data_IF_122454184811
#
_entry.id   IF_122454184811
#
_cell.length_a   1.000
_cell.length_b   1.000
_cell.length_c   1.000
_cell.angle_alpha   90.00
_cell.angle_beta   90.00
_cell.angle_gamma   90.00
#
_symmetry.space_group_name_H-M   'P 1'
#
loop_
_entity.id
_entity.type
_entity.pdbx_description
1 polymer ?
#
# COMPACT_ATOMS: atom_id res chain seq x y z
N UNK A 1 14.99 8.04 -17.44
CA UNK A 1 15.10 6.82 -16.99
C UNK A 1 13.68 6.25 -17.14
N UNK A 2 12.43 6.71 -16.37
CA UNK A 2 11.09 6.28 -16.63
C UNK A 2 9.87 7.58 -17.50
N UNK A 3 8.94 6.69 -17.85
CA UNK A 3 8.36 7.92 -19.12
C UNK A 3 6.86 8.01 -18.62
N UNK A 4 6.46 6.97 -18.13
CA UNK A 4 4.81 6.87 -17.48
C UNK A 4 5.17 6.16 -15.94
N UNK A 5 4.13 7.06 -15.31
CA UNK A 5 3.91 7.19 -13.33
C UNK A 5 2.21 7.08 -13.71
N UNK A 6 2.43 5.65 -12.82
CA UNK A 6 0.88 5.39 -12.20
C UNK A 6 0.63 5.05 -10.73
N UNK A 7 -0.31 6.07 -9.79
CA UNK A 7 -0.69 5.27 -8.13
C UNK A 7 -1.23 4.41 -8.40
N UNK A 8 -0.77 3.38 -7.19
CA UNK A 8 -1.47 2.54 -6.80
C UNK A 8 -1.80 2.28 -5.48
N UNK A 9 -2.74 1.76 -4.99
CA UNK A 9 -2.97 1.05 -3.38
C UNK A 9 -3.37 0.22 -3.16
N UNK A 10 -2.60 -0.23 -1.62
CA UNK A 10 -2.39 -1.28 -0.93
C UNK A 10 -3.49 -1.09 0.05
N UNK A 11 -4.34 -1.95 0.22
CA UNK A 11 -5.34 -2.32 1.06
C UNK A 11 -5.23 -3.37 2.09
N UNK A 12 -4.58 -3.31 3.77
CA UNK A 12 -3.88 -4.34 4.61
C UNK A 12 -5.17 -5.58 4.56
N UNK A 13 -5.40 -6.47 4.56
CA UNK A 13 -6.61 -7.22 3.83
C UNK A 13 -6.44 -8.12 5.60
N UNK A 14 -5.24 -8.75 5.83
CA UNK A 14 -4.46 -8.86 7.13
C UNK A 14 -3.48 -8.54 7.63
N UNK A 15 -2.61 -8.60 9.08
CA UNK A 15 -1.93 -8.08 10.21
C UNK A 15 -0.61 -8.34 8.92
N UNK A 16 -0.34 -7.05 8.78
CA UNK A 16 1.27 -7.04 7.69
C UNK A 16 2.79 -6.95 8.17
N UNK A 17 3.33 -7.79 8.27
CA UNK A 17 4.91 -7.49 8.99
C UNK A 17 5.85 -7.20 7.61
N UNK A 18 6.11 -6.60 6.93
CA UNK A 18 7.03 -5.70 6.37
C UNK A 18 8.35 -5.74 7.46
N UNK A 19 9.42 -6.78 7.35
CA UNK A 19 10.48 -6.87 8.30
C UNK A 19 11.55 -6.23 8.17
N UNK A 20 12.34 -5.23 8.97
CA UNK A 20 13.46 -4.50 9.01
C UNK A 20 14.45 -5.48 9.46
N UNK A 21 14.49 -6.25 9.78
CA UNK A 21 15.22 -7.46 10.08
C UNK A 21 14.79 -7.26 11.99
N UNK A 22 15.94 -7.94 12.71
CA UNK A 22 15.77 -8.00 14.63
C UNK A 22 16.53 -6.67 14.50
N UNK A 23 15.95 -6.37 15.87
CA UNK A 23 16.31 -4.97 16.73
C UNK A 23 16.85 -5.27 17.94
N UNK A 24 17.57 -4.37 18.52
CA UNK A 24 17.86 -4.62 19.79
C UNK A 24 16.57 -3.63 20.99
N UNK A 25 15.49 -3.29 20.08
CA UNK A 25 14.91 -2.10 20.74
C UNK A 25 13.84 -3.11 21.52
N UNK A 26 12.56 -2.49 21.78
CA UNK A 26 11.51 -3.05 22.59
C UNK A 26 10.65 -4.34 21.92
N UNK A 27 10.74 -4.27 20.65
CA UNK A 27 10.37 -5.42 19.82
C UNK A 27 11.44 -6.18 19.17
N UNK A 28 11.22 -6.95 19.04
CA UNK A 28 12.72 -8.14 18.18
C UNK A 28 12.52 -7.98 16.98
N UNK A 29 11.51 -8.07 16.38
CA UNK A 29 11.28 -8.04 14.62
C UNK A 29 9.98 -6.91 14.43
N UNK A 30 10.81 -5.22 14.57
CA UNK A 30 9.73 -4.21 14.26
C UNK A 30 9.26 -4.42 12.48
N UNK A 31 8.43 -3.71 12.01
CA UNK A 31 8.19 -3.17 10.89
C UNK A 31 8.86 -2.01 10.36
N UNK A 32 9.50 -1.90 9.26
CA UNK A 32 9.95 -1.07 8.15
C UNK A 32 9.23 0.19 8.31
N UNK A 33 9.87 1.33 8.77
CA UNK A 33 9.61 2.90 9.04
C UNK A 33 10.33 3.68 8.26
N UNK A 34 10.22 4.33 8.27
CA UNK A 34 10.96 6.23 7.46
C UNK A 34 11.57 6.40 8.49
N UNK A 35 13.10 6.67 8.58
CA UNK A 35 13.99 6.87 9.78
C UNK A 35 13.90 8.22 10.01
N UNK A 36 13.08 9.37 9.32
CA UNK A 36 13.05 10.61 9.60
C UNK A 36 11.54 11.41 10.44
N UNK A 37 10.61 10.07 10.02
CA UNK A 37 9.42 10.34 10.95
C UNK A 37 8.82 9.60 11.08
N UNK A 38 9.43 8.68 11.44
CA UNK A 38 9.02 6.76 12.12
C UNK A 38 7.88 6.37 11.53
N UNK A 39 6.73 6.86 10.25
CA UNK A 39 6.06 6.36 9.57
C UNK A 39 6.37 5.12 9.61
N UNK A 40 5.04 4.02 9.27
CA UNK A 40 5.67 2.76 8.84
C UNK A 40 5.81 2.89 7.21
N UNK A 41 6.28 2.26 6.32
CA UNK A 41 6.55 1.99 4.91
C UNK A 41 6.62 0.94 4.46
N UNK A 42 7.02 0.26 3.36
CA UNK A 42 7.60 -1.03 2.50
C UNK A 42 8.19 -0.33 1.56
N UNK A 43 9.73 -0.99 1.84
CA UNK A 43 10.56 -0.80 0.59
C UNK A 43 10.48 -1.42 -0.25
N UNK A 44 10.46 -0.69 -1.48
CA UNK A 44 9.85 -0.31 -2.91
C UNK A 44 10.83 -1.73 -3.25
N UNK A 45 11.95 -2.45 -2.43
CA UNK A 45 12.27 -3.44 -2.99
C UNK A 45 11.71 -5.00 -2.90
N UNK A 46 11.57 -4.93 -1.65
CA UNK A 46 10.33 -6.24 -1.31
C UNK A 46 9.37 -5.87 -1.62
N UNK A 47 8.56 -4.88 -1.81
CA UNK A 47 7.09 -4.68 -2.81
C UNK A 47 7.63 -5.22 -4.14
N UNK A 48 8.27 -4.76 -5.04
CA UNK A 48 8.68 -5.59 -6.42
C UNK A 48 8.93 -7.25 -6.62
N UNK A 49 9.72 -7.35 -5.56
CA UNK A 49 9.50 -8.95 -4.90
C UNK A 49 8.57 -9.91 -4.93
N UNK A 50 7.55 -8.90 -3.96
CA UNK A 50 6.44 -9.51 -3.89
C UNK A 50 5.12 -10.00 -4.70
N UNK A 51 5.23 -8.47 -5.50
CA UNK A 51 4.58 -8.56 -6.88
C UNK A 51 4.72 -9.08 -7.69
N UNK A 52 6.43 -9.46 -8.45
CA UNK A 52 7.43 -10.15 -8.85
C UNK A 52 6.38 -11.83 -8.59
N UNK A 53 6.81 -12.08 -7.65
CA UNK A 53 5.74 -13.53 -7.34
C UNK A 53 4.80 -13.86 -7.64
N UNK A 54 3.84 -12.66 -7.77
CA UNK A 54 2.59 -13.01 -7.75
C UNK A 54 1.69 -12.86 -9.12
N UNK A 55 3.13 -12.46 -9.75
CA UNK A 55 3.51 -12.03 -11.80
C UNK A 55 3.73 -13.74 -12.28
N UNK A 56 4.80 -13.93 -11.26
CA UNK A 56 5.48 -15.70 -11.55
C UNK A 56 4.12 -16.68 -11.49
N UNK A 57 3.06 -16.53 -10.66
CA UNK A 57 2.47 -17.71 -10.29
C UNK A 57 0.92 -17.57 -10.78
N UNK A 58 0.96 -16.17 -11.25
CA UNK A 58 -0.42 -16.03 -12.21
C UNK A 58 -0.51 -16.82 -13.52
N UNK A 59 -1.29 -17.62 -13.61
CA UNK A 59 -1.19 -18.71 -14.85
C UNK A 59 -1.97 -18.43 -16.25
N UNK A 60 -2.89 -17.13 -15.66
CA UNK A 60 -3.97 -16.55 -16.56
C UNK A 60 -3.56 -15.65 -17.70
N UNK A 61 -4.05 -15.99 -19.35
CA UNK A 61 -3.72 -14.96 -20.21
C UNK A 61 -4.29 -14.01 -20.62
N UNK A 62 -3.89 -12.43 -20.96
CA UNK A 62 -3.93 -11.32 -20.85
C UNK A 62 -3.67 -10.93 -22.25
N UNK A 63 -4.59 -9.96 -22.62
CA UNK A 63 -4.22 -9.30 -24.06
C UNK A 63 -3.49 -8.39 -23.97
N UNK A 64 -2.22 -8.29 -24.22
CA UNK A 64 -0.95 -6.58 -24.01
C UNK A 64 -1.02 -6.56 -25.59
N UNK A 65 -1.83 -4.96 -25.64
CA UNK A 65 -1.47 -4.48 -27.37
C UNK A 65 -3.02 -5.69 -28.38
N UNK A 66 -2.24 -6.02 -29.10
CA UNK A 66 -2.95 -6.98 -30.05
C UNK A 66 -2.24 -8.74 -29.66
N UNK A 67 -1.59 -8.79 -28.74
CA UNK A 67 -0.96 -10.36 -28.56
C UNK A 67 -1.49 -10.84 -27.60
N UNK A 68 -2.03 -11.92 -27.70
CA UNK A 68 -2.02 -12.70 -25.98
C UNK A 68 -0.72 -13.22 -25.42
N UNK A 69 -0.48 -12.86 -24.26
CA UNK A 69 0.55 -13.36 -23.03
C UNK A 69 0.07 -14.22 -21.77
N UNK A 70 0.81 -15.17 -21.77
CA UNK A 70 0.44 -15.54 -20.70
C UNK A 70 1.03 -14.37 -19.12
N UNK A 71 0.25 -14.62 -18.20
CA UNK A 71 0.87 -13.22 -17.23
C UNK A 71 2.46 -13.96 -16.30
N UNK A 72 2.65 -15.25 -16.16
CA UNK A 72 3.63 -15.99 -16.21
C UNK A 72 4.86 -16.45 -16.93
N UNK A 73 4.51 -16.03 -18.36
CA UNK A 73 5.77 -16.21 -19.32
C UNK A 73 7.34 -15.61 -18.83
N UNK A 74 8.10 -16.69 -18.43
CA UNK A 74 9.70 -15.60 -17.51
C UNK A 74 10.12 -14.68 -18.72
N UNK A 75 10.37 -14.60 -20.00
CA UNK A 75 10.89 -13.83 -20.41
C UNK A 75 10.11 -12.20 -20.36
N UNK A 76 9.02 -12.72 -20.43
CA UNK A 76 8.40 -11.55 -20.21
C UNK A 76 8.10 -11.05 -19.27
N UNK A 77 8.12 -11.48 -17.91
CA UNK A 77 8.43 -11.20 -16.28
C UNK A 77 9.89 -10.70 -16.35
N UNK A 78 10.63 -11.06 -17.13
CA UNK A 78 12.29 -10.52 -16.94
C UNK A 78 12.65 -9.18 -17.82
N UNK A 79 11.80 -9.22 -18.79
CA UNK A 79 11.74 -8.26 -19.61
C UNK A 79 11.45 -7.05 -18.51
N UNK A 80 10.18 -7.35 -18.03
CA UNK A 80 9.52 -6.29 -16.76
C UNK A 80 10.26 -5.54 -15.69
N UNK A 81 10.02 -6.69 -14.69
CA UNK A 81 10.97 -7.12 -13.60
C UNK A 81 12.53 -6.74 -13.62
N UNK A 82 13.03 -7.13 -14.64
CA UNK A 82 14.70 -7.45 -14.77
C UNK A 82 15.02 -9.04 -14.30
N UNK A 83 16.14 -9.36 -14.75
CA UNK A 83 16.15 -10.92 -15.08
C UNK A 83 16.89 -11.06 -13.84
N UNK A 84 17.18 -12.52 -13.08
CA UNK A 84 17.22 -13.05 -12.13
C UNK A 84 18.63 -12.83 -12.24
N UNK A 85 19.39 -13.28 -12.28
CA UNK A 85 20.88 -13.00 -12.98
C UNK A 85 22.01 -11.72 -12.80
N UNK A 86 20.72 -10.48 -12.89
CA UNK A 86 21.38 -9.25 -12.82
C UNK A 86 22.15 -8.71 -14.15
N UNK A 87 22.77 -9.23 -14.89
CA UNK A 87 23.56 -9.45 -16.04
C UNK A 87 23.12 -8.85 -16.98
N UNK A 88 22.34 -8.99 -17.34
CA UNK A 88 21.63 -9.01 -18.68
C UNK A 88 20.89 -7.58 -19.21
N UNK A 89 20.14 -6.96 -18.48
CA UNK A 89 19.67 -6.05 -18.69
C UNK A 89 18.18 -5.14 -17.65
N UNK A 90 18.53 -4.24 -17.96
CA UNK A 90 17.48 -3.00 -16.43
C UNK A 90 16.42 -3.79 -16.67
N UNK A 91 15.58 -3.40 -15.47
CA UNK A 91 14.03 -3.56 -15.06
C UNK A 91 13.22 -2.32 -16.14
N UNK A 92 12.31 -3.06 -17.00
CA UNK A 92 11.32 -1.54 -17.49
C UNK A 92 10.20 -1.12 -16.33
N UNK A 93 9.96 -1.68 -15.33
CA UNK A 93 9.22 -1.35 -14.51
C UNK A 93 10.27 -1.20 -12.90
N UNK A 94 9.85 -0.10 -12.52
CA UNK A 94 9.89 0.79 -10.93
C UNK A 94 8.75 0.62 -10.11
N UNK A 95 9.09 0.66 -8.68
CA UNK A 95 8.15 1.09 -7.96
C UNK A 95 8.87 2.08 -6.82
N UNK A 96 8.13 3.36 -5.96
CA UNK A 96 8.70 4.07 -5.23
C UNK A 96 8.45 2.92 -3.69
N UNK A 97 9.06 3.62 -2.56
CA UNK A 97 8.45 2.89 -1.71
C UNK A 97 6.93 3.20 -1.09
N UNK A 98 6.28 1.76 -0.79
CA UNK A 98 4.66 2.42 0.07
C UNK A 98 4.91 2.79 0.91
N UNK A 99 4.00 4.23 1.10
CA UNK A 99 4.00 5.14 1.81
C UNK A 99 2.62 4.64 2.84
N UNK A 100 2.56 4.92 4.09
CA UNK A 100 1.39 5.33 4.72
C UNK A 100 0.46 6.58 4.13
N UNK A 101 -0.90 6.19 4.01
CA UNK A 101 -1.43 7.00 3.52
C UNK A 101 -3.13 7.01 4.98
N UNK A 102 -3.62 5.85 5.10
CA UNK A 102 -4.59 5.94 6.08
C UNK A 102 -3.81 5.05 7.51
N UNK A 103 -4.05 5.31 8.51
CA UNK A 103 -3.77 4.25 9.35
C UNK A 103 -5.14 3.94 10.26
N UNK A 104 -5.68 2.59 10.62
CA UNK A 104 -6.99 2.91 11.22
C UNK A 104 -6.43 3.33 12.91
N UNK A 105 -6.92 3.63 13.77
CA UNK A 105 -7.32 3.42 15.03
C UNK A 105 -8.55 3.53 15.50
N UNK A 106 -8.85 2.29 16.78
CA UNK A 106 -9.69 2.33 17.02
C UNK A 106 -10.20 3.28 17.87
N UNK A 107 -11.64 3.41 17.46
CA UNK A 107 -12.65 4.50 18.26
C UNK A 107 -13.34 4.25 18.75
N UNK A 108 -14.19 5.20 19.35
CA UNK A 108 -14.96 4.63 21.14
C UNK A 108 -16.48 4.81 19.97
N UNK A 109 -16.71 5.38 19.06
CA UNK A 109 -17.96 4.95 18.04
C UNK A 109 -17.60 5.01 17.20
N UNK A 110 -17.91 4.33 16.11
CA UNK A 110 -18.35 3.82 15.03
C UNK A 110 -16.96 2.85 14.41
N UNK A 111 -16.43 1.88 15.79
CA UNK A 111 -15.45 0.63 15.77
C UNK A 111 -14.03 1.14 15.41
N UNK A 112 -13.94 2.07 14.37
CA UNK A 112 -12.50 2.82 14.62
C UNK A 112 -12.09 3.72 13.09
N UNK A 113 -11.48 4.79 13.12
CA UNK A 113 -11.38 5.73 12.22
C UNK A 113 -10.12 5.35 11.12
N UNK A 114 -9.95 5.73 10.70
CA UNK A 114 -9.09 6.13 9.58
C UNK A 114 -8.50 7.24 9.60
N UNK A 115 -7.40 7.56 10.29
CA UNK A 115 -6.51 8.69 10.54
C UNK A 115 -5.76 9.19 9.62
N UNK A 116 -5.30 10.29 9.43
CA UNK A 116 -4.11 10.56 8.13
C UNK A 116 -3.88 12.21 8.86
N UNK A 117 -2.99 12.73 8.25
CA UNK A 117 -2.22 14.08 8.67
C UNK A 117 -2.15 14.82 7.55
N UNK A 118 -1.75 16.35 7.66
CA UNK A 118 -1.34 17.92 6.13
C UNK A 118 0.20 17.18 6.05
N UNK A 119 1.02 16.31 6.90
CA UNK A 119 2.09 16.35 6.36
C UNK A 119 1.72 15.14 5.31
N UNK A 120 1.26 14.05 5.89
CA UNK A 120 1.12 12.81 4.85
C UNK A 120 0.14 13.27 3.52
N UNK A 121 -0.76 14.13 3.70
CA UNK A 121 -1.58 14.63 2.36
C UNK A 121 -0.74 15.44 1.78
N UNK A 122 -0.11 16.15 1.66
CA UNK A 122 0.91 17.01 1.27
C UNK A 122 2.05 16.53 0.43
N UNK A 123 2.55 15.20 0.76
CA UNK A 123 3.43 14.61 -0.03
C UNK A 123 2.54 13.48 -1.00
N UNK A 124 1.26 13.00 -0.07
CA UNK A 124 0.85 12.37 -1.17
C UNK A 124 0.16 12.77 -2.72
N UNK A 125 -0.49 14.45 -2.39
CA UNK A 125 -0.33 15.34 -3.50
C UNK A 125 0.56 15.43 -4.18
N UNK A 126 2.09 16.20 -3.41
CA UNK A 126 3.23 15.80 -4.34
C UNK A 126 3.35 14.41 -4.94
N UNK A 127 3.28 13.82 -4.48
CA UNK A 127 3.51 12.17 -5.37
C UNK A 127 2.54 12.27 -6.70
N UNK A 128 1.78 12.46 -6.18
CA UNK A 128 0.44 12.16 -7.35
C UNK A 128 0.74 13.46 -8.53
N UNK A 129 1.57 14.24 -8.40
CA UNK A 129 1.79 15.27 -8.80
C UNK A 129 2.80 14.80 -10.08
N UNK A 130 3.79 13.81 -9.90
CA UNK A 130 4.33 13.05 -11.15
C UNK A 130 4.21 12.18 -11.62
N UNK A 131 2.64 11.58 -11.48
CA UNK A 131 1.16 11.28 -12.43
C UNK A 131 0.84 12.04 -13.32
N UNK A 132 0.59 13.26 -12.59
CA UNK A 132 -0.56 14.74 -13.47
C UNK A 132 -1.95 13.89 -13.59
N UNK A 133 -2.42 13.71 -12.34
CA UNK A 133 -3.20 13.43 -11.61
C UNK A 133 -3.83 14.70 -11.00
N UNK A 134 -5.63 14.68 -12.01
CA UNK A 134 -6.07 16.36 -11.97
C UNK A 134 -7.43 16.07 -11.18
N UNK A 135 -7.94 16.91 -10.73
CA UNK A 135 -9.49 17.32 -9.71
C UNK A 135 -9.42 16.74 -8.48
N UNK A 136 -7.98 16.56 -7.80
CA UNK A 136 -7.48 16.36 -6.69
C UNK A 136 -8.51 17.75 -5.72
N UNK A 137 -9.13 17.21 -4.76
CA UNK A 137 -9.89 18.52 -3.61
C UNK A 137 -8.63 19.26 -3.21
N UNK A 138 -8.94 20.23 -2.38
CA UNK A 138 -8.20 21.21 -1.84
C UNK A 138 -8.07 20.43 -0.13
N UNK A 139 -6.73 20.27 0.14
CA UNK A 139 -6.59 19.74 1.74
C UNK A 139 -7.32 19.77 2.60
N UNK A 140 -7.76 19.15 3.57
CA UNK A 140 -8.29 19.34 4.79
C UNK A 140 -7.40 20.13 5.61
N UNK A 141 -7.47 20.41 7.11
CA UNK A 141 -6.62 21.09 8.04
C UNK A 141 -6.52 20.28 9.11
N UNK A 142 -5.56 20.55 9.82
CA UNK A 142 -5.59 19.36 11.16
C UNK A 142 -7.04 19.56 11.93
N UNK A 143 -7.16 18.54 12.87
CA UNK A 143 -7.93 18.50 13.80
C UNK A 143 -9.48 18.73 13.13
N UNK A 144 -9.62 18.23 11.93
CA UNK A 144 -10.73 18.22 10.87
C UNK A 144 -11.60 16.78 11.16
N UNK A 145 -12.92 16.78 10.37
CA UNK A 145 -14.02 15.09 9.78
C UNK A 145 -14.75 15.53 9.01
N UNK A 146 -14.84 14.75 8.23
CA UNK A 146 -16.32 15.02 7.54
C UNK A 146 -17.68 15.90 7.83
N UNK A 147 -18.33 16.30 7.22
CA UNK A 147 -19.79 17.30 7.75
C UNK A 147 -20.66 16.13 8.06
N UNK A 148 -20.92 14.52 7.99
CA UNK A 148 -21.52 13.90 8.05
C UNK A 148 -20.95 12.50 9.12
N UNK A 149 -19.81 12.90 9.66
CA UNK A 149 -18.84 12.43 10.55
C UNK A 149 -19.62 11.23 10.96
N UNK A 150 -19.89 10.17 11.91
CA UNK A 150 -20.44 9.21 12.42
C UNK A 150 -19.79 9.10 13.95
N UNK A 151 -18.17 9.84 13.54
CA UNK A 151 -17.23 9.50 14.81
C UNK A 151 -17.68 9.89 16.38
N UNK A 152 -18.19 11.16 16.26
CA UNK A 152 -18.62 12.27 17.05
C UNK A 152 -19.14 12.09 18.16
N UNK A 153 -18.35 12.33 19.46
CA UNK A 153 -19.22 12.12 20.44
C UNK A 153 -19.42 13.78 21.47
N UNK A 154 -20.55 14.01 22.10
CA UNK A 154 -20.69 15.05 22.92
C UNK A 154 -20.15 16.39 21.77
N UNK A 155 -20.76 16.67 20.70
CA UNK A 155 -20.75 17.65 19.92
C UNK A 155 -19.43 17.12 18.92
N UNK A 156 -18.53 18.17 19.49
CA UNK A 156 -17.08 18.22 18.44
C UNK A 156 -15.97 17.36 18.95
N UNK A 157 -16.26 16.08 19.71
CA UNK A 157 -15.02 15.63 19.92
C UNK A 157 -15.19 14.06 19.00
N UNK A 158 -13.75 13.28 18.90
CA UNK A 158 -13.50 12.05 18.89
C UNK A 158 -12.45 11.64 19.72
N UNK A 159 -12.72 10.23 20.37
CA UNK A 159 -12.51 9.65 21.03
C UNK A 159 -11.44 8.76 20.54
N UNK A 160 -10.31 8.53 20.24
CA UNK A 160 -9.47 7.40 19.76
C UNK A 160 -8.47 6.66 20.43
N UNK A 161 -8.44 5.44 20.46
CA UNK A 161 -8.05 4.92 21.81
C UNK A 161 -8.30 5.54 23.05
N UNK A 162 -7.64 5.52 24.23
CA UNK A 162 -7.55 6.48 25.02
C UNK A 162 -7.76 7.89 25.34
N UNK A 163 -7.59 9.12 23.87
CA UNK A 163 -7.26 10.38 23.41
C UNK A 163 -8.42 10.84 22.95
N UNK A 164 -9.04 11.97 23.45
CA UNK A 164 -9.88 12.86 23.15
C UNK A 164 -9.51 13.81 22.72
N UNK A 165 -9.76 14.10 20.70
CA UNK A 165 -9.44 15.87 20.35
C UNK A 165 -10.78 15.85 20.19
N UNK A 166 -10.69 17.51 20.00
CA UNK A 166 -11.77 18.52 19.42
C UNK A 166 -11.19 18.68 18.13
N UNK A 167 -12.27 18.27 17.43
CA UNK A 167 -12.13 17.48 16.08
C UNK A 167 -13.34 19.57 15.22
N UNK A 168 -13.41 19.95 14.06
CA UNK A 168 -13.98 20.68 13.52
C UNK A 168 -14.51 19.58 11.94
N UNK A 169 -16.01 20.22 11.83
CA UNK A 169 -16.62 19.47 10.47
C UNK A 169 -16.28 20.27 9.54
N UNK A 170 -15.46 19.76 8.16
CA UNK A 170 -15.06 20.87 7.39
C UNK A 170 -15.83 20.35 5.72
N UNK A 171 -15.86 21.08 4.94
CA UNK A 171 -16.73 20.54 3.79
C UNK A 171 -15.37 20.27 2.78
N UNK A 172 -13.61 20.71 3.19
CA UNK A 172 -12.57 20.51 2.65
C UNK A 172 -12.46 18.76 2.77
N UNK A 173 -12.73 18.20 3.90
CA UNK A 173 -12.70 16.87 4.41
C UNK A 173 -13.67 16.21 3.99
N UNK A 174 -15.17 16.90 3.86
CA UNK A 174 -15.78 15.97 3.00
C UNK A 174 -15.64 15.47 1.46
N UNK A 175 -14.86 16.44 0.87
CA UNK A 175 -14.92 16.31 -0.39
C UNK A 175 -13.66 15.92 -0.79
N UNK A 176 -12.62 15.44 0.61
CA UNK A 176 -11.73 15.30 -0.19
C UNK A 176 -11.73 13.42 0.68
N UNK A 177 -12.47 13.26 1.46
CA UNK A 177 -12.76 12.00 1.86
C UNK A 177 -13.30 10.93 0.60
N UNK A 178 -14.80 11.94 0.05
CA UNK A 178 -15.07 11.44 -0.93
C UNK A 178 -13.93 11.31 -2.08
N UNK A 179 -13.35 12.21 -2.48
CA UNK A 179 -12.17 11.78 -3.63
C UNK A 179 -11.50 10.38 -3.49
N UNK A 180 -11.16 10.52 -2.11
CA UNK A 180 -10.17 9.26 -1.96
C UNK A 180 -10.84 7.68 -1.80
N UNK A 181 -12.65 8.14 -1.27
CA UNK A 181 -13.00 6.72 -1.54
C UNK A 181 -13.57 6.44 -2.61
N UNK A 182 -13.18 7.04 -4.21
CA UNK A 182 -13.44 6.76 -5.35
C UNK A 182 -12.14 6.30 -6.07
N UNK A 183 -11.11 7.01 -5.16
CA UNK A 183 -9.73 6.57 -5.73
C UNK A 183 -9.08 5.35 -5.47
N UNK A 184 -8.90 5.63 -4.06
CA UNK A 184 -8.61 4.35 -3.41
C UNK A 184 -9.10 3.21 -3.12
N UNK A 185 -10.46 2.69 -2.74
CA UNK A 185 -11.26 2.18 -2.30
C UNK A 185 -11.39 0.79 -3.84
N UNK A 186 -11.29 -0.29 -4.00
CA UNK A 186 -11.63 -0.78 -5.18
C UNK A 186 -13.24 -1.06 -5.37
N UNK A 187 -13.73 -0.71 -6.85
CA UNK A 187 -15.43 -0.62 -7.23
C UNK A 187 -15.48 -2.19 -6.99
N UNK A 188 -17.15 -2.12 -6.60
CA UNK A 188 -17.67 -3.07 -7.16
C UNK A 188 -18.69 -3.07 -5.98
N UNK A 189 -19.53 -3.79 -5.63
CA UNK A 189 -20.94 -3.55 -4.36
C UNK A 189 -20.24 -4.25 -2.87
N UNK A 190 -19.18 -5.48 -3.48
CA UNK A 190 -18.96 -5.82 -2.03
C UNK A 190 -18.07 -4.80 -1.37
N UNK A 191 -17.12 -3.63 -2.03
CA UNK A 191 -16.44 -2.59 -1.20
C UNK A 191 -17.66 -1.06 -0.83
N UNK A 192 -18.84 -1.40 -0.67
CA UNK A 192 -19.83 -0.06 -0.53
C UNK A 192 -19.85 -0.25 0.91
N UNK A 193 -20.01 -0.84 1.90
CA UNK A 193 -19.34 -0.68 3.44
C UNK A 193 -18.38 0.64 3.10
N UNK A 194 -17.22 -0.01 3.03
CA UNK A 194 -15.74 0.30 3.01
C UNK A 194 -16.21 2.07 2.16
N UNK A 195 -15.82 2.06 1.19
CA UNK A 195 -16.59 3.41 0.59
C UNK A 195 -17.36 4.33 1.77
N UNK A 196 -18.62 3.85 1.92
CA UNK A 196 -19.24 4.68 2.67
C UNK A 196 -18.68 4.93 4.03
N UNK A 197 -17.70 4.36 4.53
CA UNK A 197 -16.84 4.39 5.74
C UNK A 197 -15.98 5.06 5.95
N UNK A 198 -15.16 4.74 4.79
CA UNK A 198 -14.45 6.36 4.64
C UNK A 198 -14.74 7.54 4.10
N UNK A 199 -15.71 7.76 3.72
CA UNK A 199 -16.38 9.48 3.17
C UNK A 199 -16.96 9.84 4.51
N UNK A 200 -17.10 8.76 5.73
CA UNK A 200 -17.61 9.45 7.09
C UNK A 200 -16.43 9.27 8.28
N UNK A 201 -16.16 8.20 8.46
CA UNK A 201 -15.23 8.04 9.39
C UNK A 201 -13.14 7.67 9.16
N UNK A 202 -12.76 9.35 8.38
CA UNK A 202 -11.87 9.68 8.21
C UNK A 202 -11.65 11.12 9.27
N UNK A 203 -10.57 10.97 10.14
CA UNK A 203 -10.07 11.93 10.79
C UNK A 203 -8.60 12.68 10.57
N UNK A 204 -8.55 13.71 10.21
CA UNK A 204 -7.20 14.34 9.96
C UNK A 204 -6.65 15.04 11.41
N UNK A 205 -5.76 14.04 11.91
CA UNK A 205 -5.00 14.84 13.23
C UNK A 205 -3.63 15.77 12.35
N UNK A 206 -3.19 16.48 14.45
CA UNK A 206 -1.93 17.15 14.02
C UNK A 206 -0.81 16.04 13.42
N UNK A 207 -0.07 16.69 12.65
CA UNK A 207 1.16 15.81 12.40
C UNK A 207 1.82 14.99 13.65
N UNK A 208 2.04 15.32 14.71
CA UNK A 208 2.08 14.84 16.06
C UNK A 208 2.06 13.46 16.22
N UNK A 209 0.48 13.81 16.75
CA UNK A 209 -0.81 13.01 17.13
C UNK A 209 -0.93 11.79 16.29
N UNK A 210 -0.67 11.89 15.06
CA UNK A 210 -0.61 11.03 13.77
C UNK A 210 0.80 10.18 13.69
N UNK A 211 1.77 10.76 14.24
CA UNK A 211 3.09 10.09 14.69
C UNK A 211 2.70 9.29 15.66
N UNK A 212 2.40 9.65 16.88
CA UNK A 212 2.36 9.13 17.83
C UNK A 212 1.15 7.82 17.76
N UNK A 213 0.21 7.80 17.27
CA UNK A 213 -0.47 6.79 16.79
C UNK A 213 0.30 5.51 15.91
N UNK A 214 0.78 5.84 14.95
CA UNK A 214 1.65 5.19 13.91
C UNK A 214 2.78 4.34 14.17
N UNK A 215 3.19 4.73 15.28
CA UNK A 215 4.61 4.28 16.39
C UNK A 215 3.90 3.38 17.36
N UNK A 216 2.80 3.60 18.32
CA UNK A 216 2.21 3.05 19.11
C UNK A 216 1.08 2.27 19.28
N UNK A 217 0.40 2.76 18.14
CA UNK A 217 -0.60 1.74 17.90
C UNK A 217 -0.79 0.67 16.68
N UNK A 218 0.17 0.16 16.26
CA UNK A 218 0.68 -1.46 16.10
C UNK A 218 0.46 -2.59 16.44
N UNK A 219 0.66 -3.43 15.37
CA UNK A 219 -0.17 -4.43 16.58
C UNK A 219 1.34 -5.33 17.25
N UNK A 220 1.40 -5.29 18.33
CA UNK A 220 3.22 -6.27 18.97
C UNK A 220 2.56 -7.33 19.34
N UNK A 221 2.91 -8.48 18.69
CA UNK A 221 2.56 -10.09 18.88
C UNK A 221 3.23 -10.69 19.63
N UNK A 222 3.44 -11.16 21.23
CA UNK A 222 4.49 -12.27 21.51
C UNK A 222 4.26 -13.27 21.13
N UNK A 223 5.44 -13.97 20.87
CA UNK A 223 4.93 -15.32 19.96
C UNK A 223 6.16 -16.44 21.20
N UNK A 224 5.47 -17.67 20.63
CA UNK A 224 6.41 -18.93 21.62
C UNK A 224 6.41 -20.30 20.59
N UNK A 225 7.59 -20.48 20.60
CA UNK A 225 8.11 -22.16 20.42
C UNK A 225 7.55 -22.98 21.35
N UNK A 226 6.73 -23.86 21.32
CA UNK A 226 6.27 -25.12 22.41
C UNK A 226 7.35 -25.99 21.76
N UNK A 227 8.09 -26.85 22.89
CA UNK A 227 8.62 -28.12 22.90
C UNK A 227 7.63 -29.24 23.09
N UNK A 228 7.57 -30.09 21.73
CA UNK A 228 6.53 -30.86 21.60
C UNK A 228 6.18 -32.09 22.72
N UNK A 229 7.68 -32.38 23.56
CA UNK A 229 7.66 -33.48 24.34
C UNK A 229 7.07 -33.34 25.44
N UNK A 230 7.69 -31.78 26.24
CA UNK A 230 7.22 -31.47 27.53
C UNK A 230 5.93 -30.67 27.72
N UNK A 231 5.55 -30.00 26.34
CA UNK A 231 4.14 -29.00 25.98
C UNK A 231 4.64 -27.56 26.83
N UNK A 232 5.91 -27.46 27.32
CA UNK A 232 6.46 -26.15 27.43
C UNK A 232 7.33 -25.24 26.65
N UNK A 233 7.04 -24.01 27.08
CA UNK A 233 7.79 -22.86 25.96
C UNK A 233 9.12 -23.76 25.98
N UNK A 234 9.86 -23.65 24.54
CA UNK A 234 11.43 -23.95 24.06
C UNK A 234 12.29 -23.21 24.46
N UNK A 235 13.56 -22.76 25.49
CA UNK A 235 14.51 -22.28 25.92
C UNK A 235 15.01 -21.32 24.77
N UNK A 236 14.55 -20.23 24.88
CA UNK A 236 15.26 -18.76 23.93
C UNK A 236 14.36 -18.69 22.71
N UNK A 237 13.34 -19.09 22.42
CA UNK A 237 12.26 -19.12 22.11
C UNK A 237 11.04 -18.05 22.24
N UNK A 238 11.17 -17.42 22.67
CA UNK A 238 10.06 -16.30 22.94
C UNK A 238 10.51 -14.66 22.18
N UNK A 239 9.77 -14.08 21.66
CA UNK A 239 10.20 -13.10 20.84
C UNK A 239 8.76 -12.36 20.30
N UNK A 240 8.73 -11.15 19.59
CA UNK A 240 7.78 -10.19 19.70
C UNK A 240 8.03 -10.26 18.49
N UNK A 241 7.02 -9.68 17.20
CA UNK A 241 7.07 -8.99 16.21
C UNK A 241 5.99 -8.36 16.26
N UNK A 242 6.10 -7.31 15.68
CA UNK A 242 5.62 -5.86 15.48
C UNK A 242 4.70 -6.36 13.80
N UNK A 243 3.37 -5.89 13.84
CA UNK A 243 2.31 -5.94 12.37
C UNK A 243 1.77 -4.37 12.41
N UNK A 244 1.97 -3.95 10.95
CA UNK A 244 0.96 -3.28 10.94
C UNK A 244 -0.57 -3.59 10.79
N UNK A 245 -1.24 -2.80 11.12
CA UNK A 245 -2.81 -3.15 11.09
C UNK A 245 -3.65 -3.61 9.90
N UNK A 246 -4.52 -4.79 9.91
CA UNK A 246 -5.73 -4.61 9.04
C UNK A 246 -6.58 -3.09 8.92
N UNK A 247 -6.80 -3.02 7.76
CA UNK A 247 -7.53 -1.63 7.01
C UNK A 247 -6.59 -0.81 6.76
N UNK A 248 -5.09 -0.78 7.01
CA UNK A 248 -4.38 0.36 6.86
C UNK A 248 -4.17 0.14 5.30
N UNK A 249 -3.81 1.41 4.49
CA UNK A 249 -3.64 2.12 3.41
C UNK A 249 -2.56 2.32 3.07
N UNK A 250 -1.69 1.65 2.30
CA UNK A 250 -0.29 2.46 1.61
C UNK A 250 -0.71 3.24 0.34
N UNK A 251 0.17 3.80 -0.38
CA UNK A 251 0.14 3.73 -1.71
C UNK A 251 1.69 3.81 -2.28
N UNK A 252 1.84 3.68 -3.50
CA UNK A 252 3.56 3.90 -4.44
C UNK A 252 3.27 4.26 -5.64
N UNK A 253 3.93 4.23 -6.41
CA UNK A 253 4.21 5.01 -7.79
C UNK A 253 4.97 3.95 -8.48
N UNK A 254 3.88 3.55 -9.69
CA UNK A 254 4.36 2.66 -10.97
C UNK A 254 5.08 3.37 -11.43
N UNK A 255 6.50 3.08 -11.97
CA UNK A 255 7.05 3.85 -13.02
C UNK A 255 7.85 2.51 -14.14
N UNK A 256 7.35 3.22 -15.54
CA UNK A 256 7.60 2.45 -16.36
C UNK A 256 8.39 3.35 -17.36
N UNK A 257 9.23 2.49 -18.15
CA UNK A 257 10.42 2.93 -19.27
C UNK A 257 10.00 2.02 -20.43
N UNK A 258 11.42 2.28 -21.35
CA UNK A 258 11.12 1.37 -22.68
C UNK A 258 12.14 0.22 -22.05
N UNK A 259 11.75 -0.88 -22.65
CA UNK A 259 12.48 -1.61 -22.88
C UNK A 259 14.35 -1.69 -23.44
N UNK A 260 15.10 -1.96 -22.04
CA UNK A 260 16.46 -1.55 -22.47
C UNK A 260 17.23 -2.91 -22.68
N UNK A 261 16.91 -3.53 -23.99
CA UNK A 261 17.91 -5.45 -24.33
C UNK A 261 18.60 -5.03 -25.34
N UNK A 262 19.78 -5.68 -25.50
CA UNK A 262 21.01 -5.89 -26.86
C UNK A 262 19.88 -5.36 -27.59
N UNK A 263 20.70 -5.62 -29.08
CA UNK A 263 19.56 -4.81 -30.22
C UNK A 263 19.32 -6.77 -30.93
N UNK A 264 19.49 -8.12 -30.60
CA UNK A 264 19.19 -8.92 -31.58
C UNK A 264 18.39 -9.80 -30.06
N UNK A 265 18.13 -8.99 -28.88
CA UNK A 265 16.79 -9.99 -28.13
C UNK A 265 15.47 -9.26 -28.46
N UNK A 266 14.76 -10.28 -28.65
CA UNK A 266 13.18 -9.79 -29.06
C UNK A 266 12.38 -8.99 -27.71
N UNK A 267 12.00 -7.94 -28.25
CA UNK A 267 10.91 -7.52 -27.15
C UNK A 267 9.83 -8.18 -26.85
N UNK A 268 9.00 -9.19 -27.51
CA UNK A 268 8.11 -10.06 -27.31
C UNK A 268 6.86 -8.56 -27.57
N UNK A 269 5.92 -8.88 -26.69
CA UNK A 269 4.64 -8.23 -26.65
C UNK A 269 4.76 -6.82 -26.51
N UNK A 270 6.08 -6.09 -26.05
CA UNK A 270 6.25 -4.80 -25.85
C UNK A 270 7.22 -3.87 -27.51
N UNK A 271 7.23 -4.81 -28.28
CA UNK A 271 7.95 -4.22 -29.16
C UNK A 271 7.09 -2.88 -29.61
N UNK A 272 7.45 -1.69 -30.33
CA UNK A 272 6.47 -0.62 -30.54
C UNK A 272 5.35 -1.37 -32.17
N UNK A 273 4.74 -1.04 -31.51
CA UNK A 273 3.50 -1.52 -32.61
C UNK A 273 2.32 -0.44 -32.54
N UNK A 274 1.16 -0.21 -33.41
CA UNK A 274 -0.24 0.53 -33.44
C UNK A 274 0.47 1.67 -33.15
N UNK A 275 1.24 2.60 -33.12
CA UNK A 275 1.50 4.13 -32.20
C UNK A 275 1.66 3.71 -30.65
N UNK A 276 1.84 2.68 -29.96
CA UNK A 276 1.94 2.50 -28.55
C UNK A 276 3.23 2.56 -28.53
N UNK A 277 3.97 3.29 -27.32
CA UNK A 277 5.27 3.23 -27.06
C UNK A 277 5.71 1.92 -25.94
N UNK A 278 6.54 1.37 -25.87
CA UNK A 278 6.52 0.84 -24.69
C UNK A 278 6.74 0.46 -23.57
N UNK A 279 6.95 1.74 -22.73
CA UNK A 279 6.50 2.18 -21.34
C UNK A 279 4.88 1.90 -21.45
N UNK A 280 4.21 2.70 -22.45
CA UNK A 280 2.52 2.12 -22.54
C UNK A 280 2.44 0.29 -22.25
N UNK A 281 3.26 -0.35 -22.82
CA UNK A 281 3.11 -1.48 -23.21
C UNK A 281 2.90 -2.30 -21.78
N UNK A 282 4.27 -1.91 -21.41
CA UNK A 282 4.59 -2.22 -20.40
C UNK A 282 3.88 -2.02 -18.72
N UNK A 283 3.35 -0.31 -19.21
CA UNK A 283 2.37 -0.17 -17.78
C UNK A 283 1.01 -0.98 -18.05
N UNK A 284 0.38 -1.43 -19.29
CA UNK A 284 -0.93 -2.14 -19.89
C UNK A 284 -0.81 -3.79 -19.14
N UNK A 285 0.48 -3.94 -19.64
CA UNK A 285 0.67 -5.76 -18.83
C UNK A 285 0.75 -5.72 -17.46
N UNK A 286 1.08 -4.85 -17.00
CA UNK A 286 1.49 -4.42 -15.30
C UNK A 286 -0.29 -4.62 -14.78
N UNK A 287 -0.89 -3.24 -15.50
CA UNK A 287 -2.25 -3.08 -15.21
C UNK A 287 -2.98 -4.24 -15.16
N UNK A 288 -3.03 -4.91 -16.57
CA UNK A 288 -4.22 -6.23 -16.84
C UNK A 288 -3.40 -8.07 -15.91
N UNK A 289 -2.36 -7.46 -15.28
CA UNK A 289 -1.89 -8.58 -14.90
C UNK A 289 -1.23 -8.74 -13.24
N UNK A 290 -1.47 -7.88 -12.77
CA UNK A 290 -1.49 -7.48 -11.55
C UNK A 290 -2.98 -7.80 -10.59
N UNK A 291 -3.00 -8.95 -9.89
CA UNK A 291 -4.14 -10.20 -8.96
C UNK A 291 -4.45 -8.71 -7.84
N UNK A 292 -5.88 -8.91 -7.96
CA UNK A 292 -6.48 -8.06 -7.49
C UNK A 292 -6.43 -7.66 -5.61
N UNK A 293 -5.80 -9.30 -4.98
CA UNK A 293 -5.19 -9.38 -3.88
C UNK A 293 -3.84 -10.42 -4.10
N UNK A 294 -2.91 -9.67 -3.18
CA UNK A 294 -1.24 -10.28 -3.34
C UNK A 294 -0.87 -10.58 -1.71
N UNK A 295 0.03 -11.30 -1.72
CA UNK A 295 0.84 -11.81 -0.73
C UNK A 295 2.29 -10.80 -0.93
N UNK A 296 2.20 -9.80 0.50
CA UNK A 296 3.02 -9.20 0.72
C UNK A 296 3.86 -9.62 2.39
N UNK A 297 5.62 -9.20 2.58
CA UNK A 297 5.81 -9.29 3.70
C UNK A 297 6.55 -11.15 4.08
N UNK A 298 6.71 -11.00 5.60
CA UNK A 298 7.07 -12.27 6.07
C UNK A 298 5.44 -13.41 6.44
N UNK A 299 5.83 -14.02 7.39
CA UNK A 299 4.62 -14.28 8.01
C UNK A 299 3.62 -14.91 7.40
N UNK A 300 3.99 -15.40 5.88
CA UNK A 300 2.38 -15.56 5.18
C UNK A 300 1.65 -17.03 5.92
N UNK A 301 2.45 -18.22 5.95
CA UNK A 301 1.86 -18.93 6.47
C UNK A 301 0.97 -19.32 7.73
N UNK A 302 0.89 -18.09 8.47
CA UNK A 302 0.47 -17.96 9.57
C UNK A 302 -0.87 -17.11 9.57
N UNK A 303 -1.26 -16.38 7.78
CA UNK A 303 -2.22 -15.78 7.38
C UNK A 303 -1.55 -13.76 7.43
N UNK A 304 -0.79 -13.91 7.60
CA UNK A 304 -0.30 -12.52 7.86
C UNK A 304 0.36 -11.90 6.60
N UNK A 305 0.10 -10.58 6.17
CA UNK A 305 0.28 -9.94 5.13
C UNK A 305 -0.51 -10.14 3.60
N UNK A 306 -1.88 -10.37 3.88
CA UNK A 306 -2.64 -10.65 2.63
C UNK A 306 -2.86 -8.90 2.44
N UNK A 307 -3.20 -8.61 1.03
CA UNK A 307 -3.23 -7.28 0.79
C UNK A 307 -3.96 -7.15 -0.81
N UNK A 308 -4.60 -6.30 -0.65
CA UNK A 308 -5.80 -6.09 -1.72
C UNK A 308 -5.25 -4.81 -2.70
N UNK A 309 -4.71 -4.88 -3.86
CA UNK A 309 -4.43 -3.82 -4.86
C UNK A 309 -5.93 -2.83 -5.39
N UNK A 310 -5.49 -1.60 -5.89
CA UNK A 310 -6.12 -1.12 -6.08
C UNK A 310 -5.01 0.06 -7.32
N UNK A 311 -5.40 -0.16 -9.00
CA UNK A 311 -4.45 0.93 -9.42
C UNK A 311 -5.47 2.10 -9.41
N UNK A 312 -4.47 3.06 -9.46
CA UNK A 312 -5.91 4.59 -9.91
C UNK A 312 -5.96 4.44 -11.37
N UNK A 313 -7.36 4.99 -11.64
CA UNK A 313 -7.80 5.03 -12.99
C UNK A 313 -7.21 6.73 -13.80
N UNK A 314 -6.40 7.31 -14.89
CA UNK A 314 -5.75 8.32 -15.13
C UNK A 314 -6.66 8.65 -16.37
#
# INVERSE_FOLDING_TARGET
MFKRVRPFFLTVETPLHAGSGTDLGVVDLPIQRERHTGFPKFEGSGLKGGIREAFETNHAEIKVNSQEVKISDKDVISLVFGPENGDDHGSAIGFTDARLLLFPVKSMKGVFAWITCPKVLGRFITDLSLANVQGIPKLPEENTVPDDCKLLFEGNKVILEEYTFEVKMDEKCSKFAHWLSKNVIPKGQIFNYWTQKLQKDLVILSDDDFKDFVNLSTEVITRVKINNETGTVQTGALFTEEYLPSETILYSLILTSPIFVGKDKNKKVFAKNNGKNEEDLVMEYFIKGLPPVIQLGGNSTIGKGIVRTRIMDL
#
